data_IF_362767632896
#
_entry.id   IF_362767632896
#
_cell.length_a   1.000
_cell.length_b   1.000
_cell.length_c   1.000
_cell.angle_alpha   90.00
_cell.angle_beta   90.00
_cell.angle_gamma   90.00
#
_symmetry.space_group_name_H-M   'P 1'
#
loop_
_entity.id
_entity.type
_entity.pdbx_description
1 polymer ?
#
# COMPACT_ATOMS: atom_id res chain seq x y z
N UNK A 1 -3.64 36.43 -0.77
CA UNK A 1 -2.27 36.43 -0.27
C UNK A 1 -1.82 34.97 0.77
N UNK A 2 -2.61 35.05 1.64
CA UNK A 2 -2.86 34.19 2.86
C UNK A 2 -2.90 32.68 2.22
N UNK A 3 -3.96 32.20 1.53
CA UNK A 3 -3.80 30.97 0.76
C UNK A 3 -2.74 30.60 -0.40
N UNK A 4 -2.44 31.29 -0.68
CA UNK A 4 -0.96 31.18 -1.50
C UNK A 4 0.13 30.66 -0.85
N UNK A 5 0.38 31.73 0.29
CA UNK A 5 1.26 31.43 1.30
C UNK A 5 1.49 30.13 2.18
N UNK A 6 -0.23 29.43 2.19
CA UNK A 6 -0.72 28.36 3.01
C UNK A 6 -0.12 27.42 2.43
N UNK A 7 -0.64 27.30 0.90
CA UNK A 7 -0.38 26.64 0.03
C UNK A 7 1.43 26.22 -0.29
N UNK A 8 1.82 27.35 -0.44
CA UNK A 8 3.68 27.20 -0.47
C UNK A 8 4.07 26.60 1.03
N UNK A 9 3.94 26.75 2.06
CA UNK A 9 4.21 26.71 2.90
C UNK A 9 4.26 24.75 3.27
N UNK A 10 3.27 24.56 2.87
CA UNK A 10 2.20 23.07 2.68
C UNK A 10 3.35 22.08 1.79
N UNK A 11 3.19 22.63 0.38
CA UNK A 11 4.14 22.18 -0.38
C UNK A 11 5.67 22.22 -0.29
N UNK A 12 6.24 22.94 0.19
CA UNK A 12 7.78 23.31 0.87
C UNK A 12 7.80 22.37 1.66
N UNK A 13 6.92 22.48 2.87
CA UNK A 13 7.51 21.54 4.37
C UNK A 13 6.99 19.81 4.35
N UNK A 14 5.89 20.05 3.46
CA UNK A 14 5.66 18.41 3.18
C UNK A 14 5.99 17.37 2.26
N UNK A 15 6.19 17.86 0.82
CA UNK A 15 6.53 17.22 -0.59
C UNK A 15 7.44 17.68 -0.31
N UNK A 16 8.40 18.86 -0.40
CA UNK A 16 9.58 18.98 -0.65
C UNK A 16 10.88 18.16 0.74
N UNK A 17 10.27 18.49 1.65
CA UNK A 17 10.93 17.78 3.29
C UNK A 17 11.24 16.09 3.13
N UNK A 18 10.25 15.88 2.71
CA UNK A 18 10.10 14.43 2.72
C UNK A 18 11.16 13.93 1.10
N UNK A 19 10.81 14.20 0.49
CA UNK A 19 11.87 14.14 -0.64
C UNK A 19 13.10 14.43 -0.21
N UNK A 20 13.92 15.41 0.10
CA UNK A 20 14.82 16.10 0.30
C UNK A 20 15.43 14.99 1.87
N UNK A 21 14.91 14.93 2.02
CA UNK A 21 15.07 13.50 3.56
C UNK A 21 15.32 12.30 3.19
N UNK A 22 14.34 11.50 2.19
CA UNK A 22 14.57 10.78 1.28
C UNK A 22 16.39 11.18 0.52
N UNK A 23 16.30 11.82 0.00
CA UNK A 23 17.92 11.84 -0.93
C UNK A 23 18.70 12.15 0.27
N UNK A 24 18.68 12.68 1.12
CA UNK A 24 19.79 13.14 2.31
C UNK A 24 20.04 11.29 2.73
N UNK A 25 18.93 10.45 2.90
CA UNK A 25 19.42 9.02 3.25
C UNK A 25 19.96 8.54 2.60
N UNK A 26 19.75 8.51 0.80
CA UNK A 26 20.56 7.87 0.40
C UNK A 26 21.72 8.61 0.31
N UNK A 27 22.25 9.52 0.13
CA UNK A 27 23.10 10.34 0.23
C UNK A 27 24.45 9.66 1.45
N UNK A 28 23.87 9.65 2.29
CA UNK A 28 24.07 8.72 3.65
C UNK A 28 24.42 7.70 3.62
N UNK A 29 23.77 6.65 2.74
CA UNK A 29 24.23 4.92 2.31
C UNK A 29 25.23 5.56 1.30
N UNK A 30 25.43 6.00 0.34
CA UNK A 30 26.50 6.18 -0.14
C UNK A 30 27.75 6.66 0.19
N UNK A 31 27.56 7.80 0.77
CA UNK A 31 29.10 7.95 1.99
C UNK A 31 29.05 6.48 2.93
N UNK A 32 28.51 6.18 3.38
CA UNK A 32 28.63 5.45 4.73
C UNK A 32 29.21 3.70 4.04
N UNK A 33 28.64 3.65 3.08
CA UNK A 33 28.97 1.84 2.09
C UNK A 33 29.06 2.69 0.82
N UNK A 34 30.41 3.39 1.09
CA UNK A 34 31.06 3.35 -0.26
C UNK A 34 31.67 2.32 -0.33
N UNK A 35 32.18 1.61 -1.32
CA UNK A 35 33.46 0.45 -1.17
C UNK A 35 34.81 1.18 -1.59
N UNK A 36 35.63 0.08 -0.26
CA UNK A 36 36.86 1.00 -0.16
C UNK A 36 38.11 1.04 -1.75
N UNK A 37 37.61 0.35 -2.27
CA UNK A 37 38.39 0.00 -4.01
C UNK A 37 38.29 1.08 -4.26
N UNK A 38 36.60 1.52 -4.71
CA UNK A 38 36.39 2.86 -5.10
C UNK A 38 36.75 3.74 -4.58
N UNK A 39 36.88 4.08 -3.17
CA UNK A 39 37.56 5.25 -2.92
C UNK A 39 38.98 5.14 -2.99
N UNK A 40 39.69 3.89 -3.20
CA UNK A 40 41.45 3.89 -3.38
C UNK A 40 41.51 3.98 -4.94
N UNK A 41 40.49 3.49 -5.33
CA UNK A 41 40.63 4.00 -7.04
C UNK A 41 40.46 5.29 -7.74
N UNK A 42 39.11 5.90 -6.84
CA UNK A 42 39.20 7.38 -7.83
C UNK A 42 39.87 8.52 -6.80
N UNK A 43 40.42 8.54 -5.48
CA UNK A 43 41.01 9.39 -4.74
C UNK A 43 42.15 9.60 -5.59
N UNK A 44 43.33 8.91 -5.92
CA UNK A 44 44.39 9.11 -6.45
C UNK A 44 44.40 10.58 -7.94
N UNK A 45 42.94 9.92 -8.38
CA UNK A 45 42.62 10.61 -9.43
C UNK A 45 41.79 11.72 -9.66
N UNK A 46 41.74 12.17 -8.23
CA UNK A 46 41.33 13.61 -8.56
C UNK A 46 41.84 14.67 -8.64
N UNK A 47 41.62 15.20 -9.93
CA UNK A 47 42.05 16.57 -9.92
C UNK A 47 42.73 17.64 -9.09
N UNK A 48 43.74 18.02 -9.37
CA UNK A 48 44.14 19.25 -8.09
C UNK A 48 43.12 20.58 -8.06
N UNK A 49 42.50 20.78 -8.78
CA UNK A 49 40.88 21.98 -8.44
C UNK A 49 40.22 20.95 -7.92
N UNK A 50 40.21 19.82 -7.47
CA UNK A 50 39.00 19.43 -6.45
C UNK A 50 39.00 20.38 -5.13
N UNK A 51 38.27 20.67 -4.12
CA UNK A 51 38.71 21.26 -2.99
C UNK A 51 39.14 19.68 -1.86
N UNK A 52 39.98 20.15 -0.77
CA UNK A 52 40.42 19.51 -0.29
C UNK A 52 39.64 18.54 0.62
N UNK A 53 38.65 18.38 0.89
CA UNK A 53 37.58 17.92 1.48
C UNK A 53 36.71 17.55 0.75
N UNK A 54 36.32 17.42 -0.93
CA UNK A 54 35.87 16.88 -1.74
C UNK A 54 36.37 16.23 -2.83
N UNK A 55 36.63 15.03 -2.47
CA UNK A 55 37.37 13.99 -3.69
C UNK A 55 36.30 13.73 -4.96
N UNK A 56 36.78 12.74 -5.84
CA UNK A 56 35.86 12.42 -6.86
C UNK A 56 35.15 10.96 -6.14
N UNK A 57 35.69 10.53 -5.15
CA UNK A 57 34.38 9.50 -4.33
C UNK A 57 33.22 10.03 -3.84
N UNK A 58 33.98 11.33 -3.19
CA UNK A 58 32.53 12.01 -2.54
C UNK A 58 31.38 12.39 -3.99
N UNK A 59 32.28 12.51 -4.98
CA UNK A 59 31.17 13.08 -5.95
C UNK A 59 30.12 11.90 -6.71
N UNK A 60 31.31 11.08 -6.62
CA UNK A 60 30.34 9.19 -6.70
C UNK A 60 29.27 9.01 -6.11
N UNK A 61 29.47 9.04 -4.38
CA UNK A 61 28.30 9.12 -4.00
C UNK A 61 26.71 10.23 -3.56
N UNK A 62 27.92 11.02 -3.91
CA UNK A 62 26.47 12.69 -4.68
C UNK A 62 25.32 11.97 -5.79
N UNK A 63 26.29 11.71 -7.13
CA UNK A 63 25.81 10.87 -8.08
C UNK A 63 24.94 9.65 -7.65
N UNK A 64 25.73 8.75 -7.45
CA UNK A 64 24.67 7.57 -6.71
C UNK A 64 23.41 8.20 -5.84
N UNK A 65 23.45 9.22 -5.04
CA UNK A 65 22.36 9.24 -4.32
C UNK A 65 21.48 10.05 -5.20
N UNK A 66 21.74 11.00 -6.32
CA UNK A 66 20.94 10.94 -6.97
C UNK A 66 20.37 10.11 -7.98
N UNK A 67 21.02 9.61 -8.60
CA UNK A 67 20.39 7.64 -9.07
C UNK A 67 19.42 7.10 -8.09
N UNK A 68 19.19 6.43 -7.05
CA UNK A 68 19.25 6.17 -6.20
C UNK A 68 17.71 6.79 -5.84
N UNK A 69 18.05 7.91 -5.46
CA UNK A 69 16.76 8.81 -5.31
C UNK A 69 15.45 8.77 -6.58
N UNK A 70 16.00 9.24 -7.89
CA UNK A 70 15.23 8.76 -9.07
C UNK A 70 14.42 7.77 -9.49
N UNK A 71 15.59 6.26 -8.77
CA UNK A 71 14.91 4.96 -8.51
C UNK A 71 13.47 5.03 -7.52
N UNK A 72 13.64 5.68 -6.75
CA UNK A 72 12.89 5.26 -5.36
C UNK A 72 11.44 6.05 -5.98
N UNK A 73 11.15 6.98 -6.43
CA UNK A 73 10.08 7.79 -6.39
C UNK A 73 9.07 6.43 -7.39
N UNK A 74 9.55 6.34 -8.20
CA UNK A 74 8.41 5.73 -8.74
C UNK A 74 8.02 4.45 -7.90
N UNK A 75 9.26 3.72 -7.64
CA UNK A 75 9.46 2.06 -6.68
C UNK A 75 8.22 2.48 -5.52
N UNK A 76 8.51 3.81 -4.98
CA UNK A 76 7.53 4.12 -3.85
C UNK A 76 6.07 4.16 -4.11
N UNK A 77 5.91 4.55 -5.29
CA UNK A 77 4.47 4.44 -5.69
C UNK A 77 3.89 3.04 -5.42
N UNK A 78 4.39 2.27 -6.50
CA UNK A 78 4.24 1.15 -6.76
C UNK A 78 4.40 -0.23 -5.42
N UNK A 79 5.42 0.16 -4.32
CA UNK A 79 5.65 -0.60 -3.15
C UNK A 79 4.39 0.10 -2.21
N UNK A 80 4.22 1.26 -2.37
CA UNK A 80 2.77 1.83 -1.16
C UNK A 80 1.45 0.99 -1.70
N UNK A 81 1.38 1.23 -3.37
CA UNK A 81 -0.27 0.14 -3.85
C UNK A 81 -0.01 -1.34 -3.53
N UNK A 82 0.90 -1.84 -3.70
CA UNK A 82 1.52 -3.22 -3.36
C UNK A 82 0.68 -3.29 -1.87
N UNK A 83 1.22 -2.96 -1.17
CA UNK A 83 1.20 -2.41 0.84
C UNK A 83 0.45 -2.39 0.50
N UNK A 84 -0.65 -1.83 0.32
CA UNK A 84 -1.86 -1.34 0.65
C UNK A 84 -2.78 -2.23 0.20
N UNK A 85 -2.83 -3.19 -1.09
CA UNK A 85 -3.59 -4.35 -1.59
C UNK A 85 -3.29 -5.74 -0.73
N UNK A 86 -2.15 -5.25 -0.51
CA UNK A 86 -1.89 -6.47 0.92
C UNK A 86 -2.43 -6.57 2.08
N UNK A 87 -2.56 -5.47 2.85
CA UNK A 87 -3.19 -5.15 4.12
C UNK A 87 -4.75 -4.93 3.94
N UNK A 88 -5.26 -5.17 2.47
CA UNK A 88 -6.41 -4.93 2.34
C UNK A 88 -6.73 -6.49 2.25
N UNK A 89 -5.73 -7.45 1.80
CA UNK A 89 -6.38 -8.59 1.61
C UNK A 89 -5.91 -9.43 2.84
N UNK A 90 -5.33 -8.88 3.37
CA UNK A 90 -5.04 -9.61 5.19
C UNK A 90 -6.03 -9.51 6.00
N UNK A 91 -6.75 -8.10 6.12
CA UNK A 91 -7.78 -7.42 6.63
C UNK A 91 -8.87 -8.43 5.95
N UNK A 92 -9.30 -8.82 5.09
CA UNK A 92 -10.48 -9.34 4.64
C UNK A 92 -10.82 -10.60 4.77
N UNK A 93 -9.16 -11.29 4.80
CA UNK A 93 -8.90 -13.02 4.92
C UNK A 93 -8.64 -12.95 6.65
N UNK A 94 -8.29 -12.27 7.64
CA UNK A 94 -9.05 -11.90 9.04
C UNK A 94 -10.50 -11.87 9.38
N UNK A 95 -10.77 -11.30 8.79
CA UNK A 95 -12.42 -11.44 8.91
C UNK A 95 -13.22 -13.00 8.02
N UNK A 96 -13.01 -13.37 7.33
CA UNK A 96 -12.69 -15.09 6.68
C UNK A 96 -12.50 -15.56 8.08
N UNK A 97 -11.55 -15.41 8.40
CA UNK A 97 -10.96 -16.65 9.37
C UNK A 97 -11.82 -16.69 11.19
N UNK A 98 -12.39 -15.23 11.02
CA UNK A 98 -13.25 -14.81 12.24
C UNK A 98 -14.94 -15.20 11.92
N UNK A 99 -15.30 -15.64 11.27
CA UNK A 99 -16.46 -16.06 10.65
C UNK A 99 -17.42 -17.75 11.52
N UNK A 100 -18.25 -17.17 12.30
CA UNK A 100 -18.67 -18.57 12.67
C UNK A 100 -19.48 -19.75 11.78
N UNK A 101 -19.57 -20.73 11.79
CA UNK A 101 -19.96 -21.80 11.08
C UNK A 101 -21.02 -21.47 10.56
N UNK A 102 -22.00 -20.99 11.19
CA UNK A 102 -23.52 -20.38 10.92
C UNK A 102 -23.49 -18.90 9.93
N UNK A 103 -22.40 -18.05 10.00
CA UNK A 103 -22.17 -16.91 9.09
C UNK A 103 -21.44 -17.89 7.85
N UNK A 104 -20.57 -18.90 7.85
CA UNK A 104 -20.15 -19.12 6.72
C UNK A 104 -21.66 -20.38 5.68
N UNK A 105 -22.18 -20.83 6.81
CA UNK A 105 -23.95 -21.33 5.63
C UNK A 105 -24.51 -20.07 5.24
N UNK A 106 -24.20 -19.04 5.52
CA UNK A 106 -24.86 -17.84 4.78
C UNK A 106 -23.80 -17.61 3.39
N UNK A 107 -22.57 -17.60 3.73
CA UNK A 107 -21.98 -17.50 2.69
C UNK A 107 -21.59 -18.10 1.35
N UNK A 108 -22.14 -19.73 1.85
CA UNK A 108 -22.47 -20.72 1.18
C UNK A 108 -23.77 -20.52 0.19
N UNK A 109 -24.84 -19.97 0.64
CA UNK A 109 -25.67 -19.49 0.23
C UNK A 109 -25.23 -18.36 -0.77
N UNK A 110 -24.94 -17.74 -0.32
CA UNK A 110 -24.43 -16.83 -1.68
C UNK A 110 -23.37 -17.70 -2.83
N UNK A 111 -22.73 -18.26 -2.43
CA UNK A 111 -22.42 -19.15 -3.30
C UNK A 111 -23.29 -20.37 -4.30
N UNK A 112 -23.85 -20.99 -3.42
CA UNK A 112 -25.00 -21.69 -4.30
C UNK A 112 -26.17 -20.64 -5.70
N UNK A 113 -26.08 -19.53 -5.22
CA UNK A 113 -26.94 -18.37 -6.11
C UNK A 113 -25.97 -17.55 -6.67
N UNK A 114 -24.81 -17.90 -7.20
CA UNK A 114 -24.01 -17.58 -7.89
C UNK A 114 -23.09 -16.21 -7.49
N UNK A 115 -23.45 -15.76 -6.16
CA UNK A 115 -23.22 -14.19 -5.50
C UNK A 115 -24.01 -13.30 -6.00
N UNK A 116 -25.06 -13.75 -6.85
CA UNK A 116 -26.25 -12.99 -7.01
C UNK A 116 -27.05 -11.90 -5.28
N UNK A 117 -27.92 -11.34 -5.64
CA UNK A 117 -28.45 -10.20 -4.02
C UNK A 117 -29.44 -11.23 -3.67
N UNK A 118 -29.58 -11.88 -2.17
CA UNK A 118 -30.60 -12.36 -1.64
C UNK A 118 -31.02 -12.01 -0.60
N UNK A 119 -32.55 -11.58 -0.11
CA UNK A 119 -33.32 -11.32 0.40
C UNK A 119 -32.79 -12.06 1.89
N UNK A 120 -32.41 -11.58 2.73
CA UNK A 120 -32.27 -12.72 4.36
C UNK A 120 -33.80 -11.85 5.12
N UNK A 121 -33.97 -12.69 6.07
CA UNK A 121 -34.95 -11.93 7.28
C UNK A 121 -33.80 -11.58 8.06
N UNK A 122 -33.61 -10.42 8.93
CA UNK A 122 -33.05 -9.87 10.27
C UNK A 122 -32.83 -10.47 11.11
N UNK A 123 -31.53 -11.87 10.84
CA UNK A 123 -31.28 -12.49 12.54
C UNK A 123 -30.25 -11.79 12.88
N UNK A 124 -29.73 -12.52 13.90
CA UNK A 124 -28.49 -12.46 14.34
C UNK A 124 -27.31 -12.30 13.66
N UNK A 125 -27.15 -13.15 12.75
CA UNK A 125 -26.03 -13.95 12.18
C UNK A 125 -26.29 -12.92 10.43
N UNK A 126 -26.92 -11.58 10.02
CA UNK A 126 -27.08 -11.20 9.15
C UNK A 126 -26.67 -9.98 9.74
N UNK A 127 -27.18 -9.99 10.95
CA UNK A 127 -26.84 -8.51 11.78
C UNK A 127 -25.49 -8.57 11.44
N UNK A 128 -24.73 -9.38 12.02
CA UNK A 128 -22.98 -9.64 12.44
C UNK A 128 -22.91 -9.74 11.81
N UNK A 129 -22.88 -10.13 9.99
CA UNK A 129 -22.24 -10.07 9.52
C UNK A 129 -22.23 -8.30 8.52
N UNK A 130 -23.13 -8.03 8.30
CA UNK A 130 -23.31 -6.62 8.50
C UNK A 130 -22.40 -5.84 9.03
N UNK A 131 -22.39 -6.01 10.45
CA UNK A 131 -21.45 -5.41 11.32
C UNK A 131 -20.08 -5.78 10.64
N UNK A 132 -19.49 -6.55 10.56
CA UNK A 132 -18.28 -7.38 9.72
C UNK A 132 -17.83 -6.88 8.52
N UNK A 133 -19.05 -6.13 7.59
CA UNK A 133 -18.65 -5.58 6.39
C UNK A 133 -18.51 -6.49 5.45
N UNK A 134 -19.28 -7.59 6.00
CA UNK A 134 -18.67 -8.94 5.09
C UNK A 134 -19.86 -8.82 3.78
N UNK A 135 -20.99 -8.33 4.25
CA UNK A 135 -22.36 -8.08 3.26
C UNK A 135 -22.92 -6.76 2.91
N UNK A 136 -23.47 -6.54 2.09
CA UNK A 136 -23.74 -5.07 2.25
C UNK A 136 -25.40 -5.22 1.61
N UNK A 137 -26.27 -4.18 2.20
CA UNK A 137 -27.27 -4.03 1.70
C UNK A 137 -27.79 -3.31 0.70
N UNK A 138 -28.04 -3.57 -0.31
CA UNK A 138 -28.37 -3.20 -1.70
C UNK A 138 -29.56 -2.48 -2.11
N UNK A 139 -29.70 -1.03 -1.96
CA UNK A 139 -30.77 -0.32 -2.53
C UNK A 139 -31.74 -0.79 -2.53
N UNK A 140 -32.68 -0.64 -1.11
CA UNK A 140 -34.62 -1.16 -0.92
C UNK A 140 -35.55 -0.10 -1.65
N UNK A 141 -35.74 -0.37 -2.59
CA UNK A 141 -37.21 0.57 -3.27
C UNK A 141 -37.84 0.14 -2.30
N UNK A 142 -38.77 1.60 -1.64
CA UNK A 142 -39.90 1.54 -0.66
C UNK A 142 -40.80 0.18 -0.99
N UNK A 143 -40.75 -0.96 0.13
CA UNK A 143 -41.72 -1.95 0.21
C UNK A 143 -41.51 -3.22 -0.54
N UNK A 144 -39.94 -3.54 -1.07
CA UNK A 144 -39.18 -4.28 -1.23
C UNK A 144 -38.53 -5.27 -0.53
N UNK A 145 -38.61 -6.41 0.17
CA UNK A 145 -37.54 -6.73 1.16
C UNK A 145 -36.09 -6.45 0.71
N UNK A 146 -35.27 -6.27 2.23
CA UNK A 146 -33.88 -5.73 2.05
C UNK A 146 -33.53 -6.93 1.46
N UNK A 147 -32.57 -6.49 0.14
CA UNK A 147 -32.12 -7.44 -0.97
C UNK A 147 -30.48 -7.15 -0.05
N UNK A 148 -29.35 -8.34 0.02
CA UNK A 148 -28.22 -8.14 0.45
C UNK A 148 -27.36 -8.83 -0.41
N UNK A 149 -26.03 -8.66 -0.75
CA UNK A 149 -25.09 -8.68 -1.09
C UNK A 149 -23.53 -9.40 -0.72
N UNK A 150 -22.78 -9.93 -0.98
CA UNK A 150 -21.05 -10.19 -0.41
C UNK A 150 -20.64 -8.64 -0.77
N UNK A 151 -19.65 -8.08 -0.15
CA UNK A 151 -18.84 -7.09 -0.40
C UNK A 151 -17.43 -7.69 -1.38
N UNK A 152 -17.50 -6.91 -2.27
CA UNK A 152 -16.90 -6.92 -3.56
C UNK A 152 -15.42 -7.36 -3.05
N UNK A 153 -14.76 -6.79 -2.34
CA UNK A 153 -13.42 -6.74 -1.96
C UNK A 153 -13.19 -8.37 -0.62
N UNK A 154 -14.45 -8.60 -0.33
CA UNK A 154 -14.24 -9.98 0.55
C UNK A 154 -14.30 -10.92 -0.04
N UNK A 155 -16.01 -11.18 -1.47
CA UNK A 155 -15.85 -11.92 -2.42
C UNK A 155 -14.63 -12.19 -3.30
N UNK A 156 -13.65 -11.67 -3.40
CA UNK A 156 -12.81 -11.91 -3.88
C UNK A 156 -11.08 -12.35 -3.60
N UNK A 157 -11.43 -12.14 -1.97
CA UNK A 157 -10.84 -12.53 -1.06
C UNK A 157 -10.74 -14.27 -1.17
N UNK A 158 -12.53 -14.64 -0.97
CA UNK A 158 -13.10 -15.43 -0.33
C UNK A 158 -13.07 -16.64 -1.63
N UNK A 159 -13.11 -16.31 -3.10
CA UNK A 159 -13.32 -17.32 -4.28
C UNK A 159 -11.70 -17.29 -4.31
N UNK A 160 -10.43 -16.47 -4.25
CA UNK A 160 -9.10 -17.12 -3.85
C UNK A 160 -8.72 -17.98 -3.57
N UNK A 161 -9.45 -18.09 -2.00
CA UNK A 161 -8.90 -18.90 -1.29
C UNK A 161 -9.99 -20.76 -1.40
N UNK A 162 -10.80 -20.09 -1.53
CA UNK A 162 -11.79 -21.47 -2.01
C UNK A 162 -11.27 -22.22 -3.51
N UNK A 163 -10.40 -21.45 -3.93
CA UNK A 163 -9.85 -21.80 -5.25
C UNK A 163 -8.35 -23.00 -4.87
N UNK A 164 -8.12 -22.36 -3.52
CA UNK A 164 -6.71 -22.83 -3.18
C UNK A 164 -6.97 -24.35 -2.50
N UNK A 165 -8.43 -24.19 -1.76
CA UNK A 165 -8.57 -25.68 -1.08
C UNK A 165 -9.81 -26.69 -1.95
N UNK A 166 -9.82 -26.02 -3.01
CA UNK A 166 -10.42 -27.29 -4.19
C UNK A 166 -9.54 -28.07 -4.94
N UNK A 167 -8.07 -27.51 -5.11
CA UNK A 167 -7.38 -28.15 -5.78
C UNK A 167 -6.21 -28.98 -5.27
#
# INVERSE_FOLDING_TARGET
MEAVALLLNTLVSRILLSDFTMWLVFLFIGFAFIPPEVVFYLNPKTPAFFPEWFSLSNMASVIFSFVAFMIWHPLSKLLKSRMKQFLVRRKELNKLESLSDDEMQIIYEFTDNHFDSIAFIATPTVISLLAKGVIIKESSQFGAEAKYRLSPKFKRVFLAEFSKSAG
#
